data_IF_183446872321
#
_entry.id   IF_183446872321
#
_cell.length_a   1.000
_cell.length_b   1.000
_cell.length_c   1.000
_cell.angle_alpha   90.00
_cell.angle_beta   90.00
_cell.angle_gamma   90.00
#
_symmetry.space_group_name_H-M   'P 1'
#
loop_
_entity.id
_entity.type
_entity.pdbx_description
1 polymer ?
#
# COMPACT_ATOMS: atom_id res chain seq x y z
N UNK A 1 -27.28 14.66 5.27
CA UNK A 1 -26.07 13.92 6.31
C UNK A 1 -25.04 14.62 6.75
N UNK A 2 -24.82 15.06 7.81
CA UNK A 2 -24.35 15.91 8.53
C UNK A 2 -22.96 15.12 9.61
N UNK A 3 -21.87 15.76 9.47
CA UNK A 3 -20.71 15.07 10.28
C UNK A 3 -20.83 15.64 11.92
N UNK A 4 -20.80 14.38 12.90
CA UNK A 4 -21.57 15.19 14.28
C UNK A 4 -19.81 14.62 15.24
N UNK A 5 -19.12 13.88 14.34
CA UNK A 5 -17.79 13.62 15.77
C UNK A 5 -17.04 13.05 14.48
N UNK A 6 -15.55 13.35 15.06
CA UNK A 6 -14.46 12.55 14.42
C UNK A 6 -13.58 12.02 15.53
N UNK A 7 -13.11 10.57 15.60
CA UNK A 7 -12.46 9.58 16.45
C UNK A 7 -11.42 8.92 15.55
N UNK A 8 -10.30 9.37 16.35
CA UNK A 8 -8.65 8.85 15.88
C UNK A 8 -8.49 7.80 16.98
N UNK A 9 -7.97 6.52 16.37
CA UNK A 9 -7.64 5.24 17.68
C UNK A 9 -5.99 4.85 16.92
N UNK A 10 -5.12 5.42 17.66
CA UNK A 10 -3.63 5.22 17.63
C UNK A 10 -3.67 3.46 18.48
N UNK A 11 -3.28 2.39 16.69
CA UNK A 11 -3.33 0.81 17.26
C UNK A 11 -1.97 0.14 17.03
N UNK A 12 -1.53 -0.97 17.71
CA UNK A 12 -0.47 -1.24 17.15
C UNK A 12 -0.17 -3.07 17.45
N UNK A 13 0.26 -3.58 15.96
CA UNK A 13 -0.06 -5.03 16.20
C UNK A 13 1.61 -5.57 15.11
N UNK A 14 1.94 -6.53 15.83
CA UNK A 14 2.98 -7.53 15.51
C UNK A 14 2.60 -7.74 13.80
N UNK A 15 4.14 -7.61 12.97
CA UNK A 15 4.10 -8.30 11.61
C UNK A 15 5.14 -9.82 11.97
N UNK A 16 4.58 -10.86 11.64
CA UNK A 16 4.96 -12.14 12.01
C UNK A 16 4.78 -12.59 10.50
N UNK A 17 5.86 -13.43 9.94
CA UNK A 17 5.99 -14.64 9.26
C UNK A 17 6.84 -15.67 9.39
N UNK A 18 6.03 -16.84 9.36
CA UNK A 18 6.55 -18.21 9.99
C UNK A 18 6.48 -17.98 11.47
N UNK A 19 6.52 -17.95 12.47
CA UNK A 19 6.94 -17.65 14.13
C UNK A 19 7.69 -16.85 14.09
N UNK A 20 8.08 -15.78 13.22
CA UNK A 20 9.17 -14.69 12.97
C UNK A 20 8.81 -13.49 13.58
N UNK A 21 8.67 -12.73 14.34
CA UNK A 21 8.46 -11.33 14.11
C UNK A 21 9.19 -10.40 14.02
N UNK A 22 8.85 -9.53 12.79
CA UNK A 22 9.48 -8.92 11.76
C UNK A 22 9.97 -7.10 12.66
N UNK A 23 8.36 -6.53 12.66
CA UNK A 23 8.16 -5.46 13.31
C UNK A 23 7.21 -5.59 14.12
N UNK A 24 6.71 -4.42 14.80
CA UNK A 24 5.75 -4.22 15.08
C UNK A 24 5.03 -2.80 15.05
N UNK A 25 4.19 -2.75 13.88
CA UNK A 25 3.18 -1.44 13.19
C UNK A 25 2.53 -0.72 13.53
N UNK A 26 2.44 1.19 13.82
CA UNK A 26 1.73 1.77 14.01
C UNK A 26 0.38 1.94 13.40
N UNK A 27 -0.29 2.02 13.29
CA UNK A 27 -2.14 2.61 12.37
C UNK A 27 -2.53 3.34 13.54
N UNK A 28 -3.57 4.12 12.45
CA UNK A 28 -4.43 5.05 13.20
C UNK A 28 -5.81 4.32 12.69
N UNK A 29 -6.37 3.81 13.62
CA UNK A 29 -8.04 3.90 12.69
C UNK A 29 -9.13 5.02 13.08
N UNK A 30 -9.66 5.48 12.12
CA UNK A 30 -10.53 7.02 11.75
C UNK A 30 -11.84 6.40 11.91
N UNK A 31 -12.84 7.11 12.10
CA UNK A 31 -14.33 6.72 12.87
C UNK A 31 -14.69 8.28 12.43
N UNK A 32 -15.61 8.22 11.12
CA UNK A 32 -16.07 9.50 11.39
C UNK A 32 -17.77 9.25 11.21
N UNK A 33 -18.38 9.62 12.23
CA UNK A 33 -19.93 9.67 12.70
C UNK A 33 -20.80 10.70 12.01
N UNK A 34 -22.08 10.56 11.92
CA UNK A 34 -23.06 11.57 11.33
C UNK A 34 -24.52 11.69 12.06
N UNK A 35 -25.08 12.78 11.87
CA UNK A 35 -26.32 12.61 12.40
C UNK A 35 -27.31 11.65 11.92
N UNK A 36 -27.13 10.89 10.59
CA UNK A 36 -27.46 9.74 10.16
C UNK A 36 -27.34 8.03 10.91
N UNK A 37 -26.55 8.56 11.67
CA UNK A 37 -26.07 7.55 13.06
C UNK A 37 -25.16 6.61 11.27
N UNK A 38 -24.63 6.75 10.29
CA UNK A 38 -23.79 6.28 9.88
C UNK A 38 -22.36 6.51 10.25
N UNK A 39 -21.73 5.76 10.41
CA UNK A 39 -20.41 5.67 10.40
C UNK A 39 -19.58 4.84 9.52
N UNK A 40 -18.44 6.07 8.62
CA UNK A 40 -17.26 5.53 8.57
C UNK A 40 -16.31 5.27 8.78
N UNK A 41 -15.40 4.53 8.08
CA UNK A 41 -14.02 3.75 8.72
C UNK A 41 -12.89 4.17 8.15
N UNK A 42 -11.69 4.05 8.39
CA UNK A 42 -10.55 4.27 7.72
C UNK A 42 -9.56 4.02 8.34
N UNK A 43 -8.38 3.81 7.81
CA UNK A 43 -7.23 3.38 8.16
C UNK A 43 -6.52 4.40 7.66
N UNK A 44 -4.57 5.08 8.44
CA UNK A 44 -3.93 5.23 8.24
C UNK A 44 -2.23 4.53 8.58
N UNK A 45 -1.74 4.23 7.84
CA UNK A 45 -1.12 2.64 7.83
C UNK A 45 0.28 3.17 8.30
N UNK A 46 1.27 2.37 8.47
CA UNK A 46 2.92 1.93 8.57
C UNK A 46 3.29 3.68 8.94
N UNK A 47 2.98 4.19 10.26
CA UNK A 47 3.30 5.47 10.45
C UNK A 47 5.15 5.27 11.24
N UNK A 48 5.55 4.09 11.38
CA UNK A 48 6.62 3.94 12.04
C UNK A 48 8.11 5.18 11.59
N UNK A 49 7.83 5.13 10.07
CA UNK A 49 8.52 5.43 9.14
C UNK A 49 8.46 7.00 9.53
N UNK A 50 7.23 7.67 9.88
CA UNK A 50 7.49 9.28 10.34
C UNK A 50 7.34 9.67 11.30
N UNK A 51 7.55 10.77 11.65
CA UNK A 51 7.48 11.09 12.99
C UNK A 51 5.85 10.88 13.38
N UNK A 52 5.22 10.42 14.58
CA UNK A 52 4.12 10.14 15.10
C UNK A 52 3.49 11.72 15.32
N UNK A 53 1.92 12.31 14.71
CA UNK A 53 1.36 12.99 14.94
C UNK A 53 0.93 12.83 16.37
N UNK A 54 0.94 13.94 17.23
CA UNK A 54 -0.03 14.33 18.72
C UNK A 54 -1.67 13.90 17.73
N UNK A 55 -2.20 12.51 18.27
CA UNK A 55 -3.05 12.33 18.19
C UNK A 55 -4.66 12.99 18.47
N UNK A 56 -4.39 13.15 19.98
CA UNK A 56 -5.28 14.29 20.42
C UNK A 56 -5.35 16.02 19.48
N UNK A 57 -4.27 16.19 19.07
CA UNK A 57 -3.98 17.57 18.48
C UNK A 57 -4.97 17.48 17.52
N UNK A 58 -4.51 16.28 16.59
CA UNK A 58 -5.25 16.00 14.99
C UNK A 58 -6.78 15.77 15.13
N UNK A 59 -6.90 14.74 16.43
CA UNK A 59 -8.50 14.68 16.42
C UNK A 59 -9.41 15.88 17.16
N UNK A 60 -8.65 16.90 17.47
CA UNK A 60 -9.33 18.02 18.17
C UNK A 60 -9.35 18.89 16.82
N UNK A 61 -8.22 18.90 15.84
CA UNK A 61 -8.40 19.66 14.75
C UNK A 61 -9.54 19.20 13.83
N UNK A 62 -9.58 17.99 13.48
CA UNK A 62 -10.26 17.51 12.65
C UNK A 62 -12.02 17.68 13.02
N UNK A 63 -12.18 17.47 14.31
CA UNK A 63 -13.22 17.92 14.76
C UNK A 63 -14.20 19.20 14.43
N UNK A 64 -12.85 20.44 15.04
CA UNK A 64 -13.56 21.51 15.00
C UNK A 64 -13.51 21.93 13.11
N UNK A 65 -12.51 21.27 12.06
CA UNK A 65 -13.23 21.69 10.97
C UNK A 65 -13.86 20.94 10.13
N UNK A 66 -14.63 19.77 10.57
CA UNK A 66 -15.08 18.76 10.22
C UNK A 66 -16.26 18.82 10.62
N UNK A 67 -16.31 18.95 11.74
CA UNK A 67 -17.84 18.67 12.48
C UNK A 67 -19.24 20.01 12.08
N UNK A 68 -20.27 19.53 11.26
CA UNK A 68 -21.18 20.55 10.76
C UNK A 68 -20.97 20.80 9.43
N UNK A 69 -20.03 19.87 8.54
CA UNK A 69 -20.23 19.72 6.99
C UNK A 69 -20.31 18.88 7.06
N UNK A 70 -21.27 18.69 5.29
CA UNK A 70 -21.96 17.43 4.76
C UNK A 70 -20.96 16.95 3.89
N UNK A 71 -20.45 15.58 4.39
CA UNK A 71 -19.77 14.59 3.76
C UNK A 71 -20.02 14.36 1.94
N UNK A 72 -20.85 14.67 1.78
CA UNK A 72 -21.68 14.42 0.11
C UNK A 72 -20.58 15.48 -0.73
N UNK A 73 -20.42 16.47 0.05
CA UNK A 73 -19.25 17.60 -0.77
C UNK A 73 -18.39 17.10 -0.99
N UNK A 74 -17.87 16.15 -1.39
CA UNK A 74 -16.39 15.20 -1.01
C UNK A 74 -15.16 16.01 -1.65
N UNK A 75 -15.66 17.27 -2.07
CA UNK A 75 -14.58 18.34 -2.91
C UNK A 75 -14.15 19.51 -1.24
N UNK A 76 -15.29 19.76 -0.98
CA UNK A 76 -14.77 20.48 0.61
C UNK A 76 -14.34 20.19 1.39
N UNK A 77 -15.07 19.03 1.61
CA UNK A 77 -13.89 18.26 2.91
C UNK A 77 -12.69 17.48 2.91
N UNK A 78 -12.45 17.09 1.38
CA UNK A 78 -11.15 16.80 0.73
C UNK A 78 -10.23 17.64 1.11
N UNK A 79 -10.78 18.92 0.77
CA UNK A 79 -9.95 20.50 0.62
C UNK A 79 -9.49 20.57 1.90
N UNK A 80 -10.27 20.43 3.03
CA UNK A 80 -9.63 20.58 4.63
C UNK A 80 -9.16 19.69 4.59
N UNK A 81 -9.38 18.15 4.41
CA UNK A 81 -8.49 17.13 4.81
C UNK A 81 -6.78 17.55 4.75
N UNK A 82 -6.64 17.85 3.38
CA UNK A 82 -5.73 18.26 2.45
C UNK A 82 -4.82 19.50 3.27
N UNK A 83 -5.42 20.38 3.99
CA UNK A 83 -5.11 21.52 4.79
C UNK A 83 -4.60 20.87 6.29
N UNK A 84 -4.89 19.47 6.38
CA UNK A 84 -4.00 18.88 8.04
C UNK A 84 -2.67 18.78 7.66
N UNK A 85 -2.16 18.85 8.78
CA UNK A 85 -0.28 19.07 8.91
C UNK A 85 0.12 18.00 8.51
N UNK A 86 -0.65 16.45 8.49
CA UNK A 86 0.16 15.38 8.71
C UNK A 86 -0.52 14.68 7.29
N UNK A 87 0.04 14.78 6.02
CA UNK A 87 0.05 14.02 4.94
C UNK A 87 -0.10 12.20 5.17
N UNK A 88 0.35 12.07 6.15
CA UNK A 88 0.16 10.62 6.52
C UNK A 88 -1.57 9.77 6.81
N UNK A 89 -2.16 10.91 7.63
CA UNK A 89 -3.30 10.58 8.40
C UNK A 89 -4.50 11.02 6.89
N UNK A 90 -4.49 11.92 6.23
CA UNK A 90 -5.26 12.19 5.17
C UNK A 90 -5.81 10.87 4.21
N UNK A 91 -4.95 9.64 3.68
CA UNK A 91 -5.27 8.48 3.53
C UNK A 91 -6.51 8.34 4.23
N UNK A 92 -6.30 7.73 5.73
CA UNK A 92 -7.24 7.27 6.54
C UNK A 92 -8.72 8.07 6.90
N UNK A 93 -8.78 9.33 6.41
CA UNK A 93 -10.19 10.56 6.88
C UNK A 93 -10.49 10.53 5.00
N UNK A 94 -9.82 9.96 4.05
CA UNK A 94 -10.19 9.89 2.73
C UNK A 94 -11.18 8.08 2.13
N UNK A 95 -10.61 7.47 2.95
CA UNK A 95 -10.76 5.96 3.19
C UNK A 95 -12.32 6.03 4.28
N UNK A 96 -12.19 6.62 5.28
CA UNK A 96 -13.31 7.30 6.07
C UNK A 96 -14.65 7.55 5.49
N UNK A 97 -14.26 8.58 4.44
CA UNK A 97 -15.78 9.55 3.71
C UNK A 97 -15.76 8.40 2.84
N UNK A 98 -15.06 7.74 1.81
CA UNK A 98 -15.97 7.12 0.91
C UNK A 98 -16.36 5.59 1.56
N UNK A 99 -15.90 5.05 2.11
CA UNK A 99 -16.79 4.16 3.33
C UNK A 99 -17.79 4.44 3.50
N UNK A 100 -18.45 5.80 4.50
CA UNK A 100 -19.54 6.62 5.01
C UNK A 100 -20.48 6.57 3.33
N UNK A 101 -19.86 7.12 2.62
CA UNK A 101 -20.57 7.51 1.04
C UNK A 101 -21.47 5.94 0.68
N UNK A 102 -20.53 5.47 0.28
CA UNK A 102 -20.71 4.50 -0.05
C UNK A 102 -21.66 2.61 1.02
N UNK A 103 -21.78 3.54 2.24
CA UNK A 103 -23.28 3.56 3.37
C UNK A 103 -24.14 3.91 3.04
N UNK A 104 -23.64 4.96 2.96
CA UNK A 104 -24.73 6.36 2.38
C UNK A 104 -25.81 5.71 1.55
N UNK A 105 -24.78 5.48 0.45
CA UNK A 105 -25.93 5.01 -1.39
C UNK A 105 -26.16 3.92 -1.14
N UNK A 106 -26.05 2.82 -0.71
CA UNK A 106 -25.57 1.61 -0.34
C UNK A 106 -25.19 0.76 -1.48
N UNK A 107 -23.97 1.03 -1.59
CA UNK A 107 -23.35 0.67 -2.41
C UNK A 107 -21.65 0.42 -2.13
N UNK A 108 -20.97 -0.59 -2.50
CA UNK A 108 -19.65 -1.23 -2.55
C UNK A 108 -18.83 0.77 -3.15
N UNK A 109 -17.56 1.27 -2.10
CA UNK A 109 -16.83 2.20 -2.79
C UNK A 109 -16.49 1.79 -3.91
N UNK A 110 -16.08 0.42 -4.99
CA UNK A 110 -15.79 0.40 -6.01
C UNK A 110 -16.56 1.11 -6.89
N UNK A 111 -17.94 1.00 -6.82
CA UNK A 111 -18.95 1.62 -7.40
C UNK A 111 -18.98 3.40 -7.59
N UNK A 112 -18.68 3.92 -6.01
CA UNK A 112 -18.80 5.07 -6.33
C UNK A 112 -17.50 5.44 -7.24
N UNK A 113 -16.52 4.63 -7.66
CA UNK A 113 -14.69 5.46 -8.60
C UNK A 113 -15.17 4.55 -9.84
N UNK A 114 -16.34 4.44 -10.17
CA UNK A 114 -16.65 4.01 -11.60
C UNK A 114 -17.08 2.66 -12.27
N UNK A 115 -16.81 1.61 -11.20
CA UNK A 115 -17.64 0.81 -11.33
C UNK A 115 -16.01 -0.35 -11.29
N UNK A 116 -16.19 -1.89 -10.91
CA UNK A 116 -15.31 -2.42 -11.62
C UNK A 116 -15.03 -3.79 -12.19
N UNK A 117 -13.52 -3.55 -12.87
CA UNK A 117 -13.51 -4.16 -14.12
C UNK A 117 -12.46 -5.22 -13.70
N UNK A 118 -12.73 -5.64 -12.78
CA UNK A 118 -11.96 -7.31 -11.91
C UNK A 118 -12.14 -7.73 -10.51
N UNK A 119 -12.91 -9.27 -10.40
CA UNK A 119 -13.40 -9.65 -9.48
C UNK A 119 -12.21 -9.94 -8.61
N UNK A 120 -10.79 -10.25 -8.89
CA UNK A 120 -10.10 -10.60 -8.02
C UNK A 120 -8.54 -9.82 -8.58
N UNK A 121 -7.14 -10.00 -7.07
CA UNK A 121 -6.21 -9.28 -7.48
C UNK A 121 -5.26 -9.87 -7.30
N UNK A 122 -4.29 -10.26 -8.38
CA UNK A 122 -2.93 -11.32 -8.01
C UNK A 122 -2.13 -10.78 -7.35
N UNK A 123 -1.51 -11.48 -6.00
CA UNK A 123 -1.13 -10.54 -4.90
C UNK A 123 0.83 -10.51 -4.78
N UNK A 124 1.26 -9.95 -5.16
CA UNK A 124 2.45 -10.10 -4.71
C UNK A 124 3.47 -9.36 -3.74
N UNK A 125 3.68 -11.21 -2.89
CA UNK A 125 4.32 -11.38 -1.55
C UNK A 125 5.61 -10.49 -1.42
N UNK A 126 5.60 -9.35 -0.50
CA UNK A 126 6.90 -8.93 -0.11
C UNK A 126 8.02 -10.00 0.20
N UNK A 127 9.05 -9.72 0.05
CA UNK A 127 10.07 -10.54 0.61
C UNK A 127 11.45 -9.63 0.93
N UNK A 128 11.65 -9.10 2.09
CA UNK A 128 12.14 -7.97 2.42
C UNK A 128 14.34 -8.34 2.52
N UNK A 129 14.82 -7.67 1.64
CA UNK A 129 16.35 -7.49 1.95
C UNK A 129 16.83 -8.05 2.90
N UNK A 130 17.94 -8.75 2.54
CA UNK A 130 19.00 -9.89 3.22
C UNK A 130 20.37 -9.33 2.62
N UNK A 131 21.48 -9.47 3.91
CA UNK A 131 22.55 -8.82 3.74
C UNK A 131 23.26 -9.50 3.79
N UNK A 132 23.18 -11.44 4.15
CA UNK A 132 23.99 -12.40 4.66
C UNK A 132 23.85 -13.95 3.99
N UNK A 133 24.51 -14.16 3.32
CA UNK A 133 24.41 -15.36 2.55
C UNK A 133 23.33 -16.84 3.53
N UNK A 134 23.55 -16.75 4.66
CA UNK A 134 23.13 -17.46 6.04
C UNK A 134 21.74 -17.49 5.80
N UNK A 135 21.03 -16.51 5.59
CA UNK A 135 19.79 -16.18 5.14
C UNK A 135 18.80 -16.40 4.49
N UNK A 136 19.76 -17.10 3.14
CA UNK A 136 18.99 -17.31 2.22
C UNK A 136 18.33 -18.30 2.12
N UNK A 137 18.46 -19.58 2.55
CA UNK A 137 18.04 -20.58 2.88
C UNK A 137 16.45 -20.30 3.62
N UNK A 138 16.50 -19.35 4.75
CA UNK A 138 15.21 -19.01 5.45
C UNK A 138 14.53 -18.11 5.09
N UNK A 139 15.09 -17.37 3.71
CA UNK A 139 13.90 -16.54 2.51
C UNK A 139 13.22 -17.62 1.76
N UNK A 140 13.90 -18.77 1.11
CA UNK A 140 13.51 -19.84 0.45
C UNK A 140 12.85 -20.41 1.17
N UNK A 141 12.53 -20.60 2.18
CA UNK A 141 11.61 -21.17 3.21
C UNK A 141 10.52 -20.56 3.62
N UNK A 142 10.46 -19.22 3.51
CA UNK A 142 9.54 -18.15 3.97
C UNK A 142 8.30 -18.17 2.58
N UNK A 143 9.35 -18.16 1.36
CA UNK A 143 8.56 -18.09 0.08
C UNK A 143 7.93 -19.52 -0.03
N UNK A 144 8.07 -20.76 0.11
CA UNK A 144 7.71 -22.05 0.27
C UNK A 144 6.89 -22.18 1.29
N UNK A 145 6.36 -21.78 2.43
CA UNK A 145 5.92 -21.47 3.43
C UNK A 145 4.32 -21.31 2.66
N UNK A 146 4.47 -20.08 2.14
CA UNK A 146 3.83 -18.82 1.61
C UNK A 146 2.84 -19.46 0.47
N UNK A 147 3.92 -19.87 -0.09
CA UNK A 147 3.20 -20.74 -1.47
C UNK A 147 2.57 -21.96 -0.86
N UNK A 148 2.66 -22.67 0.08
CA UNK A 148 1.83 -24.17 0.64
C UNK A 148 0.66 -23.48 1.40
N UNK A 149 1.20 -22.73 2.14
CA UNK A 149 -0.10 -22.04 2.92
C UNK A 149 -1.46 -20.96 2.55
N UNK A 150 -0.46 -20.26 1.66
CA UNK A 150 -1.36 -18.83 0.88
C UNK A 150 -1.64 -19.02 -0.70
N UNK A 151 -0.85 -19.84 -1.00
CA UNK A 151 -1.14 -20.04 -2.72
C UNK A 151 -0.40 -18.91 -3.45
N UNK A 152 0.47 -18.38 -3.02
CA UNK A 152 1.09 -17.30 -3.47
C UNK A 152 2.08 -17.60 -4.43
N UNK A 153 1.69 -17.13 -5.71
CA UNK A 153 2.15 -16.91 -6.98
C UNK A 153 3.29 -15.66 -7.57
N UNK A 154 2.82 -14.71 -7.01
CA UNK A 154 4.03 -13.25 -7.20
C UNK A 154 5.00 -13.22 -6.27
N UNK A 155 6.19 -12.39 -6.07
CA UNK A 155 6.56 -11.76 -5.39
C UNK A 155 7.65 -10.46 -5.32
N UNK A 156 7.56 -9.60 -4.59
CA UNK A 156 8.67 -8.71 -4.66
C UNK A 156 9.64 -8.84 -3.39
N UNK A 157 10.88 -8.53 -4.37
CA UNK A 157 12.60 -8.57 -3.58
C UNK A 157 12.16 -7.38 -3.11
N UNK A 158 13.52 -6.92 -1.94
CA UNK A 158 14.00 -5.68 -1.56
C UNK A 158 15.30 -6.13 -1.96
N UNK A 159 16.21 -5.69 -2.84
CA UNK A 159 17.89 -5.82 -3.35
C UNK A 159 18.47 -4.36 -2.84
N UNK A 160 19.80 -4.83 -2.92
CA UNK A 160 20.62 -3.22 -2.63
C UNK A 160 21.39 -3.48 -1.08
N UNK A 161 21.02 -4.41 -0.35
CA UNK A 161 21.64 -4.34 0.77
C UNK A 161 23.25 -4.97 0.99
N UNK A 162 23.27 -6.24 0.00
CA UNK A 162 24.35 -6.43 -0.50
C UNK A 162 24.20 -7.46 -1.79
N UNK A 163 24.71 -7.23 -3.28
CA UNK A 163 24.61 -7.42 -4.24
C UNK A 163 24.49 -8.70 -4.83
N UNK A 164 25.82 -9.36 -3.83
CA UNK A 164 26.40 -10.67 -3.96
C UNK A 164 25.22 -11.56 -3.67
N UNK A 165 25.20 -11.41 -2.20
CA UNK A 165 23.69 -11.93 -1.96
C UNK A 165 22.59 -12.15 -2.58
N UNK A 166 21.80 -10.75 -2.77
CA UNK A 166 20.50 -10.40 -3.77
C UNK A 166 20.71 -11.74 -5.06
N UNK A 167 21.85 -11.90 -5.73
CA UNK A 167 22.47 -12.68 -6.90
C UNK A 167 22.25 -14.49 -6.39
N UNK A 168 22.53 -14.53 -5.21
CA UNK A 168 22.55 -15.82 -4.53
C UNK A 168 21.02 -16.05 -4.08
N UNK A 169 20.70 -15.04 -3.65
CA UNK A 169 19.36 -15.32 -3.33
C UNK A 169 17.84 -15.28 -4.46
N UNK A 170 18.23 -14.77 -5.51
CA UNK A 170 17.94 -15.00 -7.07
C UNK A 170 17.48 -16.46 -7.43
N UNK A 171 18.72 -16.64 -7.89
CA UNK A 171 19.34 -18.26 -8.02
C UNK A 171 18.71 -19.67 -7.40
N UNK A 172 18.82 -18.90 -5.85
CA UNK A 172 18.12 -19.88 -4.88
C UNK A 172 17.03 -20.09 -5.12
N UNK A 173 15.98 -19.22 -5.33
CA UNK A 173 14.48 -19.06 -5.36
C UNK A 173 14.21 -19.45 -7.19
N UNK A 174 15.01 -19.40 -7.76
CA UNK A 174 14.89 -20.27 -9.52
C UNK A 174 14.91 -21.89 -9.42
N UNK A 175 16.22 -21.99 -8.79
CA UNK A 175 16.38 -23.24 -8.22
C UNK A 175 15.28 -24.23 -7.49
N UNK A 176 14.84 -23.58 -6.40
CA UNK A 176 13.65 -23.73 -5.54
C UNK A 176 12.34 -24.01 -6.21
N UNK A 177 12.03 -23.52 -7.05
CA UNK A 177 10.69 -22.85 -8.12
C UNK A 177 10.46 -22.31 -9.10
N UNK A 178 11.27 -22.55 -9.96
CA UNK A 178 11.65 -22.50 -11.26
C UNK A 178 11.33 -20.70 -11.45
N UNK A 179 10.59 -20.91 -12.58
CA UNK A 179 9.69 -19.78 -13.15
C UNK A 179 8.60 -19.96 -13.12
N UNK A 180 7.72 -20.78 -12.65
CA UNK A 180 6.23 -20.56 -12.20
C UNK A 180 5.71 -19.84 -11.05
N UNK A 181 6.68 -19.59 -10.62
CA UNK A 181 7.16 -18.13 -9.44
C UNK A 181 7.33 -16.95 -10.01
N UNK A 182 6.12 -16.39 -10.04
CA UNK A 182 6.53 -15.16 -10.93
C UNK A 182 7.45 -13.84 -9.96
N UNK A 183 8.38 -13.33 -10.03
CA UNK A 183 9.52 -12.08 -9.86
C UNK A 183 8.77 -11.22 -10.24
N UNK A 184 7.66 -10.24 -9.63
CA UNK A 184 7.19 -9.23 -10.44
C UNK A 184 8.13 -7.73 -9.96
N UNK A 185 8.52 -7.77 -9.17
CA UNK A 185 9.59 -6.90 -9.04
C UNK A 185 11.13 -6.89 -8.08
N UNK A 186 12.02 -6.44 -8.47
CA UNK A 186 13.52 -5.90 -7.51
C UNK A 186 12.86 -4.44 -7.15
N UNK A 187 12.98 -4.37 -6.08
CA UNK A 187 13.03 -2.89 -5.40
C UNK A 187 14.34 -2.84 -5.01
N UNK A 188 14.89 -1.67 -5.44
CA UNK A 188 16.25 -0.93 -5.02
C UNK A 188 16.46 -0.15 -4.07
N UNK A 189 15.07 0.43 -3.76
CA UNK A 189 15.06 1.36 -2.66
C UNK A 189 15.86 2.67 -2.30
N UNK A 190 16.07 3.15 -3.93
CA UNK A 190 16.73 4.52 -4.06
C UNK A 190 18.18 4.04 -3.60
N UNK A 191 19.09 2.89 -3.36
CA UNK A 191 20.08 2.61 -2.90
C UNK A 191 21.59 2.49 -3.95
N UNK A 192 21.37 2.78 -5.09
CA UNK A 192 22.30 2.90 -6.08
C UNK A 192 22.35 4.29 -7.02
N UNK A 193 23.81 4.02 -7.57
CA UNK A 193 23.63 5.72 -8.39
C UNK A 193 23.32 4.98 -9.39
N UNK A 194 23.28 5.63 -10.82
CA UNK A 194 22.93 5.32 -12.09
C UNK A 194 23.11 4.08 -12.57
N UNK A 195 24.82 4.00 -12.60
CA UNK A 195 26.11 3.18 -12.84
C UNK A 195 26.06 1.75 -12.66
N UNK A 196 25.61 1.81 -11.44
CA UNK A 196 25.54 0.66 -10.34
C UNK A 196 24.27 0.05 -10.68
N UNK A 197 22.88 0.76 -10.83
CA UNK A 197 21.66 0.27 -11.14
C UNK A 197 22.12 -0.42 -12.28
N UNK A 198 22.44 -0.05 -13.61
CA UNK A 198 22.56 -0.68 -14.80
C UNK A 198 23.27 -1.62 -14.80
N UNK A 199 24.63 -1.71 -14.18
CA UNK A 199 25.09 -3.05 -14.39
C UNK A 199 24.11 -3.88 -13.14
N UNK A 200 23.93 -4.24 -11.88
CA UNK A 200 23.44 -4.90 -11.52
C UNK A 200 22.09 -5.40 -12.24
N UNK A 201 21.14 -4.62 -12.62
CA UNK A 201 20.01 -4.98 -13.58
C UNK A 201 20.33 -6.14 -14.26
N UNK A 202 21.26 -5.79 -15.49
CA UNK A 202 22.04 -5.90 -16.82
C UNK A 202 22.35 -7.50 -16.15
N UNK A 203 23.32 -7.67 -15.05
CA UNK A 203 23.32 -9.06 -14.31
C UNK A 203 22.22 -10.04 -13.95
N UNK A 204 21.13 -9.24 -13.20
CA UNK A 204 20.20 -10.04 -13.02
C UNK A 204 19.02 -10.64 -13.95
N UNK A 205 18.71 -9.56 -15.63
CA UNK A 205 17.66 -9.95 -16.21
C UNK A 205 17.49 -11.30 -16.14
N UNK A 206 18.17 -12.45 -16.30
CA UNK A 206 18.72 -13.12 -16.50
C UNK A 206 17.36 -14.19 -15.69
N UNK A 207 17.12 -13.69 -14.65
CA UNK A 207 16.55 -14.38 -12.95
C UNK A 207 14.84 -13.95 -13.82
N UNK A 208 14.66 -13.63 -15.04
CA UNK A 208 13.23 -12.83 -15.27
C UNK A 208 12.30 -12.27 -14.34
N UNK A 209 12.39 -11.00 -14.28
CA UNK A 209 11.43 -10.29 -13.26
C UNK A 209 10.70 -9.13 -14.29
N UNK A 210 9.95 -8.55 -14.12
CA UNK A 210 9.16 -8.26 -14.36
C UNK A 210 9.33 -6.01 -14.83
N UNK A 211 9.82 -5.94 -13.66
CA UNK A 211 10.42 -4.75 -13.13
C UNK A 211 11.28 -4.42 -12.37
N UNK A 212 11.95 -3.25 -12.02
CA UNK A 212 12.96 -2.59 -11.28
C UNK A 212 12.24 -1.87 -10.63
N UNK A 213 11.99 -1.22 -9.57
CA UNK A 213 11.79 -0.47 -8.73
C UNK A 213 12.13 0.29 -8.58
N UNK A 214 12.36 1.72 -8.08
CA UNK A 214 13.60 2.61 -7.26
C UNK A 214 14.65 2.61 -7.79
N UNK A 215 15.28 2.38 -8.88
CA UNK A 215 16.89 2.00 -8.58
C UNK A 215 17.94 3.29 -7.97
N UNK A 216 17.56 4.38 -8.15
CA UNK A 216 18.57 5.45 -7.52
C UNK A 216 17.04 6.79 -7.72
N UNK A 217 18.18 7.74 -6.24
CA UNK A 217 17.03 8.95 -5.66
C UNK A 217 16.74 9.78 -6.61
N UNK A 218 17.61 9.97 -7.91
CA UNK A 218 16.81 11.22 -8.73
C UNK A 218 16.56 10.67 -10.22
N UNK A 219 15.24 12.02 -10.70
CA UNK A 219 14.92 11.45 -12.16
C UNK A 219 16.15 11.24 -12.78
N UNK A 220 17.39 12.28 -12.82
CA UNK A 220 17.97 11.84 -14.25
C UNK A 220 18.74 10.98 -14.08
N UNK A 221 19.24 10.25 -12.71
CA UNK A 221 19.68 8.92 -13.29
C UNK A 221 18.54 7.87 -13.14
N UNK A 222 17.22 8.27 -12.39
CA UNK A 222 16.08 6.82 -13.46
C UNK A 222 16.17 6.93 -14.50
N UNK A 223 16.10 7.76 -15.54
CA UNK A 223 15.91 8.17 -16.87
C UNK A 223 17.54 8.01 -17.64
N UNK A 224 18.65 7.46 -17.09
CA UNK A 224 20.29 7.11 -17.65
C UNK A 224 19.78 5.64 -17.39
N UNK A 225 19.16 5.18 -16.39
CA UNK A 225 18.90 3.88 -15.89
C UNK A 225 17.62 3.35 -17.18
N UNK A 226 16.49 3.86 -17.36
CA UNK A 226 16.13 3.58 -18.25
C UNK A 226 16.25 3.27 -19.69
N UNK A 227 16.75 4.19 -19.84
CA UNK A 227 17.96 4.26 -20.85
C UNK A 227 18.79 2.72 -21.41
N UNK A 228 19.20 2.52 -20.62
CA UNK A 228 20.40 1.89 -20.00
C UNK A 228 20.05 0.00 -20.15
N UNK A 229 19.20 -0.27 -19.89
CA UNK A 229 18.58 -1.71 -19.68
C UNK A 229 17.23 -2.19 -20.38
N UNK A 230 16.98 -3.27 -20.67
CA UNK A 230 16.02 -4.07 -21.05
C UNK A 230 14.49 -3.73 -20.05
N UNK A 231 14.83 -4.23 -19.03
CA UNK A 231 13.63 -3.81 -17.98
C UNK A 231 13.22 -2.86 -17.08
N UNK A 232 11.88 -3.22 -17.27
CA UNK A 232 11.08 -1.55 -17.35
C UNK A 232 11.41 -1.25 -15.96
N UNK A 233 11.11 0.30 -15.31
CA UNK A 233 11.54 1.08 -14.25
C UNK A 233 10.52 1.25 -13.61
N UNK A 234 9.91 1.20 -12.62
CA UNK A 234 9.06 1.48 -11.69
C UNK A 234 9.45 2.31 -10.30
N UNK A 235 8.75 3.57 -10.24
CA UNK A 235 9.09 4.62 -9.02
C UNK A 235 7.52 4.95 -8.55
N UNK A 236 7.63 5.35 -7.30
CA UNK A 236 6.83 5.69 -6.13
C UNK A 236 6.10 7.13 -7.22
N UNK A 237 5.04 7.53 -7.09
CA UNK A 237 4.91 8.41 -7.64
C UNK A 237 3.58 9.33 -6.24
N UNK A 238 3.93 10.26 -5.76
CA UNK A 238 3.10 10.80 -4.78
C UNK A 238 2.07 12.07 -5.34
N UNK A 239 2.47 12.56 -5.96
CA UNK A 239 1.34 14.03 -6.90
C UNK A 239 1.11 14.03 -7.73
N UNK A 240 0.20 14.87 -8.96
CA UNK A 240 0.09 15.14 -10.11
C UNK A 240 1.43 15.88 -10.39
N UNK A 241 2.24 16.91 -9.84
CA UNK A 241 2.90 17.86 -10.08
C UNK A 241 4.27 16.67 -10.63
N UNK A 242 5.05 15.22 -9.26
CA UNK A 242 6.00 14.55 -9.46
C UNK A 242 5.60 13.82 -10.83
N UNK A 243 4.35 13.64 -10.64
CA UNK A 243 4.24 12.50 -12.11
C UNK A 243 4.52 13.13 -13.74
N UNK A 244 3.87 14.35 -13.80
CA UNK A 244 4.33 15.18 -15.40
C UNK A 244 6.00 15.05 -14.86
N UNK A 245 6.41 15.41 -13.67
CA UNK A 245 7.64 15.66 -13.97
C UNK A 245 8.36 14.59 -14.23
N UNK A 246 8.13 13.11 -14.20
CA UNK A 246 8.56 12.08 -14.27
C UNK A 246 8.33 11.54 -15.45
N UNK A 247 7.18 11.92 -16.22
CA UNK A 247 6.89 11.75 -17.85
C UNK A 247 7.44 12.72 -18.47
N UNK A 248 8.17 14.15 -18.38
CA UNK A 248 8.82 14.66 -18.95
C UNK A 248 10.25 14.47 -19.11
N UNK A 249 10.59 13.83 -17.54
CA UNK A 249 12.17 13.34 -17.95
C UNK A 249 11.94 11.84 -18.49
N UNK A 250 10.94 11.40 -18.83
CA UNK A 250 10.86 9.88 -18.94
C UNK A 250 12.11 8.89 -17.89
N UNK A 251 11.83 9.47 -16.83
CA UNK A 251 12.39 8.75 -16.12
C UNK A 251 11.84 6.91 -15.82
N UNK A 252 10.72 6.89 -15.61
CA UNK A 252 10.07 5.18 -15.84
C UNK A 252 9.16 5.09 -16.67
N UNK A 253 8.98 3.83 -16.24
CA UNK A 253 8.09 3.03 -17.55
C UNK A 253 6.75 2.83 -16.29
N UNK A 254 6.69 2.84 -15.44
CA UNK A 254 5.52 2.44 -14.39
C UNK A 254 5.48 3.43 -13.44
N UNK A 255 4.24 3.67 -12.85
CA UNK A 255 3.74 4.60 -11.86
C UNK A 255 3.71 3.33 -10.74
N UNK A 256 4.42 3.43 -9.20
CA UNK A 256 4.13 3.06 -8.33
C UNK A 256 3.38 3.64 -7.39
N UNK A 257 1.03 3.92 -7.62
CA UNK A 257 0.65 5.01 -7.03
C UNK A 257 0.13 3.42 -5.96
N UNK A 258 -0.01 4.39 -4.57
CA UNK A 258 -0.48 3.89 -3.46
C UNK A 258 -1.71 5.19 -2.87
N UNK A 259 -2.61 4.57 -1.89
CA UNK A 259 -3.83 5.20 -1.54
C UNK A 259 -2.84 5.82 0.03
N UNK A 260 -2.08 5.66 0.26
CA UNK A 260 -0.92 6.18 1.28
C UNK A 260 -1.01 7.82 0.72
N UNK A 261 -0.98 8.14 1.74
CA UNK A 261 -0.98 10.12 1.62
C UNK A 261 -1.83 11.10 0.89
N UNK A 262 -3.05 10.61 0.50
CA UNK A 262 -4.03 11.16 -0.27
C UNK A 262 -5.32 10.31 -0.36
N UNK A 263 -5.29 8.94 -0.43
CA UNK A 263 -6.59 8.38 -0.71
C UNK A 263 -7.02 8.24 -2.11
N UNK A 264 -8.12 7.69 -2.23
CA UNK A 264 -8.67 7.13 -3.37
C UNK A 264 -8.34 8.75 -4.06
N UNK A 265 -9.34 10.09 -4.25
CA UNK A 265 -9.12 10.83 -4.69
C UNK A 265 -7.82 11.42 -5.43
N UNK A 266 -6.58 11.57 -4.79
CA UNK A 266 -5.36 11.45 -4.86
C UNK A 266 -4.89 10.30 -6.02
N UNK A 267 -5.43 9.35 -5.60
CA UNK A 267 -4.80 8.01 -6.36
C UNK A 267 -5.57 8.09 -7.68
N UNK A 268 -6.61 8.49 -8.10
CA UNK A 268 -7.34 8.58 -9.06
C UNK A 268 -7.12 9.58 -10.06
N UNK A 269 -6.80 10.78 -9.42
CA UNK A 269 -5.76 11.65 -10.73
C UNK A 269 -4.81 11.22 -10.87
N UNK A 270 -3.71 10.85 -10.52
CA UNK A 270 -2.38 9.93 -10.89
C UNK A 270 -2.53 9.07 -11.75
N UNK A 271 -3.85 7.95 -11.78
CA UNK A 271 -4.09 6.53 -12.65
C UNK A 271 -4.37 7.56 -13.68
N UNK A 272 -5.46 9.00 -13.89
CA UNK A 272 -6.02 9.44 -15.17
C UNK A 272 -4.59 9.95 -15.95
N UNK A 273 -3.39 10.86 -15.43
CA UNK A 273 -2.43 10.99 -15.64
C UNK A 273 -1.58 10.56 -16.11
N UNK A 274 -1.13 8.85 -15.74
CA UNK A 274 -0.56 7.98 -16.34
C UNK A 274 -1.76 7.37 -17.60
N UNK A 275 -2.39 7.05 -17.24
CA UNK A 275 -3.63 7.11 -18.93
C UNK A 275 -3.14 7.59 -20.10
N UNK A 276 -3.45 8.66 -19.38
CA UNK A 276 -3.27 10.24 -20.90
C UNK A 276 -1.99 10.03 -21.31
N UNK A 277 -0.70 9.92 -20.74
CA UNK A 277 0.56 9.38 -21.08
C UNK A 277 1.00 8.72 -21.25
N UNK A 278 0.33 7.01 -21.50
CA UNK A 278 0.48 5.82 -21.97
C UNK A 278 1.76 5.22 -20.78
N UNK A 279 1.67 5.35 -19.77
CA UNK A 279 2.65 5.19 -18.71
C UNK A 279 1.85 3.95 -18.02
N UNK A 280 2.20 2.61 -17.10
CA UNK A 280 1.38 1.64 -16.79
C UNK A 280 1.41 1.94 -15.41
N UNK A 281 0.89 1.61 -14.65
CA UNK A 281 0.76 1.58 -13.41
C UNK A 281 0.21 0.52 -12.30
N UNK A 282 0.74 0.00 -11.62
CA UNK A 282 0.99 -0.88 -10.15
C UNK A 282 0.27 0.00 -8.79
N UNK A 283 -0.39 -0.84 -8.40
CA UNK A 283 -0.76 -0.14 -6.71
C UNK A 283 0.26 -1.13 -5.69
N UNK A 284 1.10 0.30 -5.50
CA UNK A 284 1.77 -0.30 -4.20
C UNK A 284 0.91 -0.16 -2.70
N UNK A 285 2.17 -0.44 -1.67
CA UNK A 285 1.74 -0.76 0.12
C UNK A 285 2.26 -0.17 0.80
N UNK A 286 2.29 0.65 2.06
CA UNK A 286 2.41 1.03 3.57
C UNK A 286 2.26 -0.54 4.28
N UNK A 287 1.48 -1.64 3.42
CA UNK A 287 1.59 -2.89 4.44
C UNK A 287 0.18 -2.58 5.83
N UNK A 288 -0.92 -2.18 4.86
CA UNK A 288 -2.13 -1.53 5.48
C UNK A 288 -2.74 -3.43 5.93
N UNK A 289 -3.60 -3.00 7.35
CA UNK A 289 -4.23 -3.55 8.16
C UNK A 289 -5.74 -4.29 7.06
N UNK A 290 -6.42 -4.65 7.40
CA UNK A 290 -7.58 -5.10 6.25
C UNK A 290 -8.40 -3.87 5.99
N UNK A 291 -8.77 -2.90 6.82
CA UNK A 291 -9.19 -1.64 5.83
C UNK A 291 -8.82 -0.85 5.00
N UNK A 292 -7.05 -0.75 5.21
CA UNK A 292 -6.13 -0.42 3.99
C UNK A 292 -6.50 -0.84 2.63
N UNK A 293 -6.51 -2.40 3.32
CA UNK A 293 -6.42 -3.59 2.21
C UNK A 293 -7.56 -3.61 1.43
N UNK A 294 -8.28 -3.68 1.90
CA UNK A 294 -10.33 -3.25 1.13
C UNK A 294 -9.96 -1.94 0.25
N UNK A 295 -9.53 -1.11 1.04
CA UNK A 295 -9.25 0.09 0.18
C UNK A 295 -8.94 -0.32 -0.87
N UNK A 296 -7.70 -0.99 -0.97
CA UNK A 296 -6.76 -0.51 -1.87
C UNK A 296 -7.17 -1.72 -2.94
N UNK A 297 -8.11 -3.01 -2.30
CA UNK A 297 -8.67 -3.34 -3.09
C UNK A 297 -10.26 -3.00 -4.39
N UNK A 298 -10.86 -1.99 -3.85
CA UNK A 298 -11.63 -0.99 -4.58
C UNK A 298 -11.08 -0.59 -5.26
N UNK A 299 -9.90 0.20 -5.19
CA UNK A 299 -9.03 1.02 -5.77
C UNK A 299 -9.07 0.68 -7.28
N UNK A 300 -7.99 -1.25 -6.96
CA UNK A 300 -7.67 -1.62 -7.99
C UNK A 300 -8.65 -2.10 -9.01
N UNK A 301 -9.99 -2.50 -8.17
CA UNK A 301 -10.74 -3.46 -9.35
C UNK A 301 -11.69 -2.05 -9.65
N UNK A 302 -11.41 -0.72 -9.93
CA UNK A 302 -11.96 0.20 -10.21
C UNK A 302 -11.07 1.08 -11.18
N UNK A 303 -9.85 0.15 -11.54
CA UNK A 303 -8.65 1.28 -12.43
C UNK A 303 -8.31 -0.14 -13.61
N UNK A 304 -8.78 0.70 -14.50
CA UNK A 304 -8.43 -0.49 -15.64
C UNK A 304 -6.89 -0.57 -16.58
N UNK A 305 -6.13 0.31 -15.97
CA UNK A 305 -4.63 0.54 -16.57
C UNK A 305 -3.75 -0.12 -15.53
N UNK A 306 -4.18 -0.93 -14.67
CA UNK A 306 -2.96 -1.86 -14.38
C UNK A 306 -2.37 -3.44 -14.48
N UNK A 307 -1.56 -3.63 -15.09
CA UNK A 307 -1.20 -4.47 -15.26
C UNK A 307 -0.27 -5.86 -14.99
N UNK A 308 0.26 -5.27 -13.74
CA UNK A 308 0.86 -5.74 -12.76
C UNK A 308 0.37 -6.73 -11.73
N UNK A 309 0.78 -7.55 -10.95
CA UNK A 309 0.38 -7.98 -9.34
C UNK A 309 0.66 -7.21 -8.62
N UNK A 310 -0.16 -6.82 -7.79
CA UNK A 310 -0.33 -5.65 -6.50
C UNK A 310 -0.02 -6.11 -5.49
N UNK A 311 0.07 -4.85 -4.75
CA UNK A 311 1.11 -5.31 -3.34
C UNK A 311 0.17 -5.65 -1.93
N UNK A 312 -1.22 -5.28 -1.50
CA UNK A 312 -2.08 -5.76 -0.39
C UNK A 312 -1.99 -7.00 -0.38
N UNK A 313 -1.18 -6.89 0.82
CA UNK A 313 -0.47 -8.30 0.90
C UNK A 313 -0.81 -8.17 2.85
N UNK A 314 -0.68 -6.90 3.27
CA UNK A 314 -1.00 -6.98 4.58
C UNK A 314 -1.38 -7.93 5.60
N UNK A 315 -2.64 -8.14 5.41
CA UNK A 315 -2.92 -9.15 6.76
C UNK A 315 -2.95 -10.43 6.82
N UNK A 316 -2.25 -10.77 5.42
CA UNK A 316 -1.03 -11.86 5.72
C UNK A 316 -0.32 -11.96 6.72
N UNK A 317 0.23 -10.94 7.22
CA UNK A 317 1.42 -11.33 8.35
C UNK A 317 1.18 -10.19 9.74
N UNK A 318 -0.09 -9.61 9.37
CA UNK A 318 -0.16 -9.21 11.10
C UNK A 318 -0.83 -10.38 11.85
N UNK A 319 -0.46 -10.57 13.09
CA UNK A 319 -0.80 -11.30 14.07
C UNK A 319 -2.41 -10.94 14.63
N UNK A 320 -3.05 -9.56 14.45
CA UNK A 320 -3.93 -9.24 14.80
C UNK A 320 -4.42 -8.08 13.60
N UNK A 321 -5.81 -7.71 14.21
CA UNK A 321 -6.48 -6.79 13.32
C UNK A 321 -8.24 -6.63 13.63
N UNK A 322 -8.09 -5.14 13.52
CA UNK A 322 -9.64 -4.49 14.12
C UNK A 322 -11.08 -4.78 13.35
N UNK A 323 -10.60 -5.72 12.67
CA UNK A 323 -12.19 -5.99 11.51
C UNK A 323 -12.63 -7.43 12.44
N UNK A 324 -14.20 -7.72 12.25
CA UNK A 324 -14.72 -8.83 12.22
C UNK A 324 -14.46 -9.99 11.67
N UNK A 325 -14.14 -9.55 10.30
CA UNK A 325 -14.01 -10.72 9.16
C UNK A 325 -13.16 -10.09 8.24
N UNK A 326 -11.76 -10.45 8.30
CA UNK A 326 -11.12 -10.07 7.53
C UNK A 326 -11.32 -10.11 5.55
N UNK A 327 -10.33 -9.21 4.93
CA UNK A 327 -10.73 -9.62 3.27
C UNK A 327 -10.21 -10.71 2.66
N UNK A 328 -11.03 -11.77 1.54
CA UNK A 328 -10.53 -13.06 1.32
C UNK A 328 -9.43 -13.11 0.32
N UNK A 329 -8.75 -13.61 0.99
CA UNK A 329 -7.67 -14.25 0.12
C UNK A 329 -7.61 -16.05 -0.02
N UNK A 330 -7.50 -16.30 -1.59
CA UNK A 330 -7.35 -17.66 -1.42
C UNK A 330 -6.76 -17.59 -3.33
N UNK A 331 -5.84 -18.50 -2.54
CA UNK A 331 -4.74 -19.07 -4.22
C UNK A 331 -3.97 -17.50 -4.39
N UNK A 332 -3.58 -17.07 -3.70
CA UNK A 332 -2.68 -15.64 -3.79
C UNK A 332 -3.44 -14.78 -4.51
N UNK A 333 -4.51 -14.42 -4.47
CA UNK A 333 -5.58 -13.78 -4.80
C UNK A 333 -6.33 -12.81 -3.91
N UNK A 334 -6.34 -11.71 -3.49
CA UNK A 334 -7.17 -10.65 -3.02
C UNK A 334 -8.48 -10.80 -3.86
N UNK A 335 -9.60 -11.20 -3.26
CA UNK A 335 -10.91 -10.68 -3.67
C UNK A 335 -11.56 -9.46 -3.54
N UNK A 336 -12.19 -8.82 -3.89
CA UNK A 336 -12.78 -7.32 -4.56
C UNK A 336 -14.34 -7.60 -3.53
N UNK A 337 -14.03 -6.78 -1.81
CA UNK A 337 -15.15 -6.83 -1.04
C UNK A 337 -16.41 -6.28 -1.77
N UNK A 338 -17.86 -6.76 -1.57
CA UNK A 338 -18.74 -7.16 -2.18
C UNK A 338 -19.63 -5.96 -0.94
N UNK A 339 -19.58 -5.66 -0.08
CA UNK A 339 -20.32 -5.19 1.14
C UNK A 339 -20.38 -4.06 0.83
N UNK A 340 -20.86 -2.99 1.36
CA UNK A 340 -21.68 -1.28 1.23
C UNK A 340 -20.00 -0.93 2.14
N UNK A 341 -19.59 0.31 1.12
CA UNK A 341 -18.69 1.27 2.14
C UNK A 341 -17.45 0.57 1.36
N UNK A 342 -16.64 -0.33 2.39
CA UNK A 342 -15.21 -1.08 2.26
C UNK A 342 -16.09 -2.27 2.39
N UNK A 343 -17.13 -2.93 2.86
CA UNK A 343 -17.42 -4.33 2.95
C UNK A 343 -17.09 -4.98 4.50
N UNK A 344 -16.72 -4.06 5.12
CA UNK A 344 -16.17 -4.50 6.41
C UNK A 344 -16.42 -4.02 7.73
N UNK A 345 -16.52 -4.39 8.87
CA UNK A 345 -17.13 -4.06 10.24
C UNK A 345 -16.00 -4.04 11.31
N UNK A 346 -15.65 -3.19 11.69
CA UNK A 346 -14.89 -3.01 13.10
C UNK A 346 -15.40 -3.82 14.08
N UNK A 347 -14.44 -3.99 14.92
CA UNK A 347 -14.73 -5.20 16.03
C UNK A 347 -14.22 -4.42 17.01
N UNK A 348 -15.31 -4.28 18.31
CA UNK A 348 -15.00 -2.85 19.14
C UNK A 348 -13.94 -3.86 20.03
N UNK A 349 -14.32 -4.89 20.66
CA UNK A 349 -13.40 -5.41 21.60
C UNK A 349 -11.79 -5.74 20.75
N UNK A 350 -11.70 -5.75 19.50
CA UNK A 350 -10.42 -6.08 18.89
C UNK A 350 -9.69 -4.71 18.68
N UNK A 351 -10.41 -3.32 18.87
CA UNK A 351 -9.86 -2.35 18.65
C UNK A 351 -9.53 -1.45 20.02
N UNK A 352 -10.12 -1.87 21.02
CA UNK A 352 -9.80 -1.54 22.72
C UNK A 352 -8.86 -2.43 22.92
N UNK A 353 -8.35 -3.65 22.59
CA UNK A 353 -7.52 -4.56 22.57
C UNK A 353 -6.24 -4.15 22.50
N UNK A 354 -6.22 -3.61 21.37
CA UNK A 354 -5.02 -2.88 20.22
C UNK A 354 -4.47 -1.33 20.37
N UNK A 355 -5.46 -0.79 20.95
CA UNK A 355 -5.15 0.53 22.02
C UNK A 355 -3.75 0.78 22.40
N UNK A 356 -3.18 1.75 22.26
CA UNK A 356 -1.89 2.42 22.61
C UNK A 356 -1.69 3.61 23.02
N UNK A 357 -1.56 3.98 24.10
CA UNK A 357 -1.49 4.73 24.82
C UNK A 357 -0.42 5.94 24.40
N UNK A 358 -0.28 7.26 24.90
CA UNK A 358 0.92 8.18 24.08
C UNK A 358 2.42 7.78 24.65
N UNK A 359 2.45 7.55 25.98
CA UNK A 359 3.52 6.82 26.09
C UNK A 359 3.95 5.64 25.30
N UNK A 360 3.21 4.95 24.61
CA UNK A 360 4.09 3.89 24.29
C UNK A 360 3.82 3.80 22.65
N UNK A 361 3.04 5.15 22.09
CA UNK A 361 3.72 5.60 20.87
C UNK A 361 5.17 5.75 20.74
N UNK A 362 5.42 7.04 21.58
CA UNK A 362 6.80 7.62 21.84
C UNK A 362 8.32 6.38 22.02
N UNK A 363 7.68 5.16 22.37
CA UNK A 363 8.85 3.99 22.74
C UNK A 363 8.74 2.86 21.15
N UNK A 364 7.64 3.17 20.09
CA UNK A 364 7.82 2.77 18.73
C UNK A 364 8.31 3.44 17.58
N UNK A 365 8.25 4.69 18.12
CA UNK A 365 8.79 5.41 16.91
C UNK A 365 10.76 5.67 17.75
#
# INVERSE_FOLDING_TARGET
MIITRVDIFPIATRRIIKERVYARSLFYIIKIHTDEGIVGIGEASDILHHEAPDVGFVMKRANRDLVGKDPTNLHEVEGLIQGFSFAELSEGFDIALHDLLGKFYKVPIYKLLGGKVREKILIAFPLWAISKDEEIDRKVGEVDYMIENRGVKAIRIYVGANPEVDKGLLKALRDAFGYGLLIRSLDGSNRFTAKKAIRFIKELERYEFMYFESPCPDLKGMAEVRRAVDTPISHHVGSPERALEMIKSRSVDIFNISISGGGFYRAKKLFTIAEAAGVECVVGTTQELNIGTAAQAHLIASTPNIHYPCDPAGPLFYEKDVVREGVRFEDGELYVPEGLGLGLEIDEERLKELLIGFHEQEKLL
#
